data_IF_390050946010
#
_entry.id   IF_390050946010
#
_cell.length_a   1.000
_cell.length_b   1.000
_cell.length_c   1.000
_cell.angle_alpha   90.00
_cell.angle_beta   90.00
_cell.angle_gamma   90.00
#
_symmetry.space_group_name_H-M   'P 1'
#
loop_
_entity.id
_entity.type
_entity.pdbx_description
1 polymer ?
#
# COMPACT_ATOMS: atom_id res chain seq x y z
N UNK A 1 4.39 39.85 4.64
CA UNK A 1 4.87 38.40 5.38
C UNK A 1 5.22 37.34 4.18
N UNK A 2 6.56 36.98 4.29
CA UNK A 2 7.02 35.89 3.43
C UNK A 2 6.96 34.87 3.59
N UNK A 3 6.51 34.21 2.88
CA UNK A 3 6.20 32.15 2.69
C UNK A 3 6.83 31.44 3.86
N UNK A 4 7.85 31.80 4.27
CA UNK A 4 8.91 30.98 5.12
C UNK A 4 8.43 31.28 6.83
N UNK A 5 7.42 32.26 7.00
CA UNK A 5 7.39 32.08 8.07
C UNK A 5 5.87 31.71 8.42
N UNK A 6 5.11 31.11 7.81
CA UNK A 6 3.60 30.71 7.78
C UNK A 6 3.71 29.24 8.52
N UNK A 7 4.40 28.57 8.65
CA UNK A 7 4.82 27.18 9.53
C UNK A 7 5.46 26.86 10.90
N UNK A 8 5.97 28.43 11.15
CA UNK A 8 6.76 28.17 12.49
C UNK A 8 5.71 28.59 13.85
N UNK A 9 4.50 28.60 13.47
CA UNK A 9 3.67 28.51 14.77
C UNK A 9 3.37 27.71 14.78
N UNK A 10 2.55 27.45 16.27
CA UNK A 10 0.81 26.62 16.06
C UNK A 10 -0.04 26.95 15.60
N UNK A 11 -1.14 26.15 15.56
CA UNK A 11 -2.33 26.69 14.57
C UNK A 11 -3.24 26.00 15.61
N UNK A 12 -4.50 27.04 15.59
CA UNK A 12 -5.80 26.18 15.84
C UNK A 12 -6.38 25.67 14.57
N UNK A 13 -7.31 25.00 15.09
CA UNK A 13 -8.29 24.53 13.81
C UNK A 13 -8.85 25.75 12.85
N UNK A 14 -8.95 26.75 13.45
CA UNK A 14 -9.66 27.80 12.70
C UNK A 14 -8.26 28.76 12.02
N UNK A 15 -7.16 29.01 12.54
CA UNK A 15 -6.22 29.33 11.46
C UNK A 15 -5.29 28.55 10.72
N UNK A 16 -5.82 27.16 10.63
CA UNK A 16 -5.63 26.03 9.42
C UNK A 16 -6.53 26.03 8.21
N UNK A 17 -7.88 26.95 8.44
CA UNK A 17 -8.68 26.83 8.07
C UNK A 17 -8.68 28.36 7.21
N UNK A 18 -8.52 29.15 7.62
CA UNK A 18 -7.78 30.53 6.93
C UNK A 18 -6.33 30.31 5.94
N UNK A 19 -5.29 29.39 6.54
CA UNK A 19 -4.29 28.92 5.67
C UNK A 19 -4.91 28.60 4.24
N UNK A 20 -6.05 27.47 4.42
CA UNK A 20 -6.36 26.76 3.27
C UNK A 20 -7.38 28.23 2.63
N UNK A 21 -7.91 28.60 2.76
CA UNK A 21 -8.80 30.10 2.42
C UNK A 21 -7.48 30.56 0.94
N UNK A 22 -6.57 31.21 1.77
CA UNK A 22 -5.58 32.60 1.68
C UNK A 22 -4.54 31.54 0.47
N UNK A 23 -4.45 29.86 0.51
CA UNK A 23 -3.94 28.63 -0.47
C UNK A 23 -4.80 28.91 -1.59
N UNK A 24 -6.20 29.23 -1.04
CA UNK A 24 -7.22 29.14 -2.65
C UNK A 24 -8.05 27.68 -2.54
N UNK A 25 -8.06 27.19 -1.26
CA UNK A 25 -9.30 26.50 -1.25
C UNK A 25 -10.93 27.36 -0.58
N UNK A 26 -11.35 27.18 -1.91
CA UNK A 26 -12.66 28.05 -2.02
C UNK A 26 -14.07 27.71 -0.50
N UNK A 27 -13.69 26.82 -0.37
CA UNK A 27 -14.74 26.00 0.60
C UNK A 27 -14.07 25.38 2.06
N UNK A 28 -13.05 26.10 2.17
CA UNK A 28 -12.16 25.52 3.69
C UNK A 28 -13.16 25.51 4.46
N UNK A 29 -13.30 24.39 5.56
CA UNK A 29 -14.04 24.67 6.82
C UNK A 29 -13.18 23.71 7.78
N UNK A 30 -13.87 24.13 9.33
CA UNK A 30 -13.17 22.94 10.72
C UNK A 30 -13.37 21.97 10.14
N UNK A 31 -14.86 21.58 9.16
CA UNK A 31 -15.36 19.69 8.92
C UNK A 31 -13.64 19.29 7.92
N UNK A 32 -13.41 20.27 7.57
CA UNK A 32 -12.35 19.56 6.76
C UNK A 32 -10.68 19.27 7.40
N UNK A 33 -10.72 20.06 8.05
CA UNK A 33 -9.41 20.06 9.18
C UNK A 33 -9.86 18.65 9.86
N UNK A 34 -10.90 18.38 10.38
CA UNK A 34 -11.31 16.96 11.13
C UNK A 34 -11.30 15.56 10.49
N UNK A 35 -11.83 15.95 9.31
CA UNK A 35 -11.66 14.80 7.98
C UNK A 35 -10.10 14.76 8.16
N UNK A 36 -9.54 15.48 7.67
CA UNK A 36 -7.70 15.03 7.76
C UNK A 36 -7.37 14.85 8.52
N UNK A 37 -7.72 14.69 9.81
CA UNK A 37 -7.34 14.25 11.34
C UNK A 37 -7.52 12.52 11.09
N UNK A 38 -9.15 12.35 10.72
CA UNK A 38 -9.37 11.06 10.14
C UNK A 38 -9.07 10.61 9.68
N UNK A 39 -8.46 10.86 8.52
CA UNK A 39 -8.11 9.97 7.56
C UNK A 39 -6.22 10.06 7.52
N UNK A 40 -5.62 10.47 8.78
CA UNK A 40 -4.36 10.05 8.97
C UNK A 40 -3.45 11.37 8.34
N UNK A 41 -3.97 12.60 7.58
CA UNK A 41 -3.85 13.38 6.98
C UNK A 41 -2.57 14.21 7.29
N UNK A 42 -3.76 14.50 8.78
CA UNK A 42 -2.77 15.15 10.11
C UNK A 42 -2.80 14.47 11.29
N UNK A 43 -1.88 14.72 12.22
CA UNK A 43 -2.21 14.47 13.74
C UNK A 43 -3.30 15.12 14.35
N UNK A 44 -3.87 14.38 15.70
CA UNK A 44 -4.98 15.04 15.95
C UNK A 44 -4.79 16.48 17.07
N UNK A 45 -4.97 17.57 16.76
CA UNK A 45 -4.16 19.06 17.74
C UNK A 45 -4.12 18.36 19.24
N UNK A 46 -3.04 19.06 19.78
CA UNK A 46 -2.30 18.83 20.88
C UNK A 46 -2.87 19.70 22.04
N UNK A 47 -2.92 19.29 23.40
CA UNK A 47 -3.02 20.09 24.49
C UNK A 47 -2.47 20.94 24.69
N UNK A 48 -2.61 22.60 24.52
CA UNK A 48 -1.08 23.17 24.55
C UNK A 48 -1.92 23.97 25.58
N UNK A 49 -0.87 23.99 27.08
CA UNK A 49 -0.68 23.97 28.67
C UNK A 49 -0.46 25.42 28.97
N UNK A 50 -1.28 26.44 28.50
CA UNK A 50 -1.07 27.95 28.58
C UNK A 50 -1.92 28.32 29.91
N UNK A 51 -2.25 28.12 30.10
CA UNK A 51 -2.93 29.23 31.69
C UNK A 51 -3.40 27.98 32.91
N UNK A 52 -3.24 28.50 34.09
CA UNK A 52 -3.55 27.50 35.13
C UNK A 52 -5.07 26.99 35.41
N UNK A 53 -5.93 28.01 34.40
CA UNK A 53 -6.96 27.82 34.84
C UNK A 53 -7.62 28.07 33.73
N UNK A 54 -8.57 26.63 32.98
CA UNK A 54 -8.97 26.61 31.33
C UNK A 54 -9.30 26.05 30.66
N UNK A 55 -10.07 25.36 29.68
CA UNK A 55 -10.00 24.76 28.83
C UNK A 55 -8.95 25.17 27.76
N UNK A 56 -7.70 24.75 27.95
CA UNK A 56 -6.78 25.88 26.81
C UNK A 56 -7.12 24.97 25.34
N UNK A 57 -7.05 25.34 24.33
CA UNK A 57 -7.38 25.69 23.07
C UNK A 57 -6.17 24.27 22.51
N UNK A 58 -6.99 23.35 22.13
CA UNK A 58 -5.80 22.70 21.42
C UNK A 58 -5.32 23.24 19.66
N UNK A 59 -3.82 22.87 19.74
CA UNK A 59 -3.12 23.15 18.54
C UNK A 59 -2.58 22.23 17.83
N UNK A 60 -2.38 22.36 16.33
CA UNK A 60 -1.26 21.41 15.34
C UNK A 60 0.16 22.43 16.20
N UNK A 61 0.84 21.46 16.28
CA UNK A 61 2.33 21.48 16.39
C UNK A 61 2.56 22.18 14.51
N UNK A 62 4.00 23.31 14.73
CA UNK A 62 4.34 23.54 13.38
C UNK A 62 4.42 22.95 12.27
N UNK A 63 5.17 21.68 12.82
CA UNK A 63 5.53 20.49 11.48
C UNK A 63 3.93 20.04 11.11
N UNK A 64 3.17 19.97 11.65
CA UNK A 64 1.49 19.71 11.30
C UNK A 64 1.19 20.72 10.44
N UNK A 65 1.30 22.22 10.66
CA UNK A 65 0.86 23.37 9.74
C UNK A 65 1.81 22.94 8.58
N UNK A 66 2.86 22.95 8.89
CA UNK A 66 3.63 22.54 7.11
C UNK A 66 3.60 21.71 6.95
N UNK A 67 3.26 20.28 7.18
CA UNK A 67 2.37 19.30 6.52
C UNK A 67 1.22 19.72 5.79
N UNK A 68 0.51 20.46 6.53
CA UNK A 68 -1.17 21.06 5.97
C UNK A 68 -1.01 21.54 4.55
N UNK A 69 -0.08 22.92 4.41
CA UNK A 69 0.24 23.77 3.70
C UNK A 69 0.85 22.67 2.21
N UNK A 70 1.92 22.09 2.80
CA UNK A 70 2.53 21.28 1.07
C UNK A 70 1.30 20.17 0.44
N UNK A 71 1.02 19.82 1.64
CA UNK A 71 0.02 19.03 0.78
C UNK A 71 -1.13 19.92 0.62
N UNK A 72 -1.65 20.81 0.83
CA UNK A 72 -2.49 21.72 -0.15
C UNK A 72 -1.80 22.16 -1.35
N UNK A 73 -0.86 22.67 -1.44
CA UNK A 73 -0.16 23.63 -2.65
C UNK A 73 0.12 21.85 -3.58
N UNK A 74 0.68 20.96 -2.70
CA UNK A 74 0.79 19.72 -4.04
C UNK A 74 -0.95 19.49 -4.68
N UNK A 75 -1.82 19.19 -3.72
CA UNK A 75 -3.39 19.02 -4.54
C UNK A 75 -3.49 20.11 -5.49
N UNK A 76 -3.01 21.15 -5.34
CA UNK A 76 -3.52 22.61 -6.53
C UNK A 76 -2.58 22.47 -7.48
N UNK A 77 -1.83 21.96 -7.34
CA UNK A 77 -0.50 21.84 -9.00
C UNK A 77 -1.30 20.45 -9.35
N UNK A 78 -1.85 19.66 -8.89
CA UNK A 78 -2.75 18.73 -9.54
C UNK A 78 -3.69 18.90 -10.87
N UNK A 79 -4.01 18.32 -11.97
CA UNK A 79 -4.68 19.15 -13.24
C UNK A 79 -6.17 18.40 -13.02
N UNK A 80 -6.36 17.66 -11.75
CA UNK A 80 -7.72 16.84 -11.24
C UNK A 80 -8.36 18.11 -10.09
N UNK A 81 -9.73 18.45 -10.99
CA UNK A 81 -10.50 19.42 -10.07
C UNK A 81 -10.63 19.14 -8.62
N UNK A 82 -10.49 17.38 -8.53
CA UNK A 82 -10.72 17.01 -6.84
C UNK A 82 -9.67 15.85 -6.82
N UNK A 83 -8.39 15.99 -6.04
CA UNK A 83 -8.05 14.92 -5.14
C UNK A 83 -8.35 14.32 -4.42
N UNK A 84 -8.84 12.85 -4.05
CA UNK A 84 -8.92 12.21 -3.46
C UNK A 84 -7.82 11.89 -1.91
N UNK A 85 -9.00 11.90 -1.05
CA UNK A 85 -7.58 12.01 0.30
C UNK A 85 -6.87 10.05 0.33
N UNK A 86 -7.16 9.20 -0.10
CA UNK A 86 -6.45 8.29 -0.27
C UNK A 86 -5.78 8.40 -1.26
N UNK A 87 -5.92 9.17 -2.72
CA UNK A 87 -4.60 9.35 -3.56
C UNK A 87 -3.32 10.38 -2.79
N UNK A 88 -3.92 10.37 -1.71
CA UNK A 88 -2.51 11.36 -0.69
C UNK A 88 -1.87 10.79 0.61
N UNK A 89 -2.74 9.91 1.13
CA UNK A 89 -2.22 9.10 2.01
C UNK A 89 -1.41 8.49 1.82
N UNK A 90 -0.67 7.67 0.62
CA UNK A 90 0.82 7.28 0.33
C UNK A 90 1.96 8.26 0.70
N UNK A 91 1.28 9.66 0.47
CA UNK A 91 2.40 10.26 0.42
C UNK A 91 3.24 10.27 2.08
N UNK A 92 1.77 10.22 2.70
CA UNK A 92 1.96 10.58 4.55
C UNK A 92 3.12 9.52 4.83
N UNK A 93 2.46 7.79 4.87
CA UNK A 93 2.73 6.61 4.65
C UNK A 93 4.03 6.72 4.44
N UNK A 94 4.65 7.45 3.16
CA UNK A 94 6.32 7.38 2.71
C UNK A 94 7.09 7.90 3.36
N UNK A 95 6.38 8.93 3.45
CA UNK A 95 7.11 10.05 5.21
C UNK A 95 7.62 8.96 6.17
N UNK A 96 6.46 8.80 7.05
CA UNK A 96 6.56 7.83 7.58
C UNK A 96 7.45 6.74 7.79
N UNK A 97 7.15 6.05 6.40
CA UNK A 97 8.35 4.64 6.49
C UNK A 97 9.88 4.86 6.44
N UNK A 98 9.89 6.12 5.90
CA UNK A 98 11.30 7.30 5.38
C UNK A 98 12.01 7.05 6.72
N UNK A 99 11.03 8.56 7.42
CA UNK A 99 11.30 9.21 8.40
C UNK A 99 11.19 9.62 9.77
N UNK A 100 11.47 9.73 10.74
CA UNK A 100 11.25 10.33 12.14
C UNK A 100 10.59 11.38 12.38
N UNK A 101 10.10 11.61 11.64
CA UNK A 101 10.16 13.38 12.16
C UNK A 101 8.46 13.71 12.10
N UNK A 102 8.15 14.33 11.22
CA UNK A 102 6.14 14.63 11.03
C UNK A 102 5.35 14.29 11.21
N UNK A 103 5.50 12.99 10.76
CA UNK A 103 4.23 12.00 10.89
C UNK A 103 4.19 10.95 12.37
N UNK A 104 3.12 11.04 13.06
CA UNK A 104 3.64 10.28 14.36
C UNK A 104 2.96 8.92 13.81
N UNK A 105 3.07 7.80 14.61
CA UNK A 105 2.70 6.40 14.71
C UNK A 105 1.10 6.48 14.45
N UNK A 106 -0.05 7.04 15.48
CA UNK A 106 -1.55 6.78 15.57
C UNK A 106 -2.11 8.28 14.23
N UNK A 107 -1.09 9.06 13.83
CA UNK A 107 -1.35 9.38 12.28
C UNK A 107 -1.21 8.64 11.20
N UNK A 108 -0.28 7.49 11.44
CA UNK A 108 0.19 6.62 10.13
C UNK A 108 -0.55 5.38 10.69
N UNK A 109 -1.63 4.96 11.56
CA UNK A 109 -2.07 3.97 12.15
C UNK A 109 -3.37 4.30 11.64
N UNK A 110 -3.62 5.38 11.41
CA UNK A 110 -5.44 6.29 10.55
C UNK A 110 -5.12 6.12 9.43
N UNK A 111 -3.81 6.58 9.23
CA UNK A 111 -3.14 6.25 7.01
C UNK A 111 -3.51 4.94 6.75
N UNK A 112 -2.89 4.52 7.17
CA UNK A 112 -3.01 3.00 6.93
C UNK A 112 -4.58 2.16 6.85
N UNK A 113 -4.98 2.77 7.79
CA UNK A 113 -6.57 2.51 7.63
C UNK A 113 -7.30 2.88 6.54
N UNK A 114 -6.86 4.18 6.57
CA UNK A 114 -7.72 4.92 5.44
C UNK A 114 -7.50 4.27 3.83
N UNK A 115 -5.71 3.85 3.52
CA UNK A 115 -5.37 3.22 2.48
C UNK A 115 -6.34 2.21 2.06
N UNK A 116 -5.82 1.19 3.39
CA UNK A 116 -6.55 -0.14 3.42
C UNK A 116 -8.25 -0.14 2.95
N UNK A 117 -8.74 0.79 3.54
CA UNK A 117 -10.37 1.42 3.54
C UNK A 117 -10.42 1.16 1.97
N UNK A 118 -9.30 1.90 0.86
CA UNK A 118 -9.49 2.49 -0.19
C UNK A 118 -9.27 1.34 -1.20
N UNK A 119 -8.01 0.37 -0.65
CA UNK A 119 -7.48 -1.05 -1.42
C UNK A 119 -8.68 -1.81 -2.24
N UNK A 120 -8.40 -1.68 -3.44
CA UNK A 120 -9.18 -2.45 -4.62
C UNK A 120 -10.38 -1.57 -4.91
N UNK A 121 -10.45 -0.22 -4.57
CA UNK A 121 -11.08 0.86 -5.22
C UNK A 121 -10.74 0.91 -6.69
N UNK A 122 -10.40 -0.01 -7.82
CA UNK A 122 -10.33 0.37 -9.60
C UNK A 122 -11.30 0.01 -9.68
N UNK A 123 -11.05 0.99 -11.68
CA UNK A 123 -12.29 0.63 -12.60
C UNK A 123 -11.94 -1.00 -12.58
N UNK A 124 -13.10 -1.05 -13.43
CA UNK A 124 -12.93 -2.64 -13.93
C UNK A 124 -12.19 -2.86 -15.13
N UNK A 125 -12.09 -1.88 -15.79
CA UNK A 125 -10.84 -1.79 -16.85
C UNK A 125 -9.53 -1.92 -16.19
N UNK A 126 -8.86 -1.06 -15.31
CA UNK A 126 -7.70 -1.75 -14.59
C UNK A 126 -7.63 -2.62 -13.47
N UNK A 127 -8.98 -3.40 -13.50
CA UNK A 127 -8.37 -4.29 -12.65
C UNK A 127 -8.38 -6.11 -13.58
N UNK A 128 -9.07 -6.17 -14.99
CA UNK A 128 -8.83 -6.59 -15.79
C UNK A 128 -7.12 -6.39 -16.39
N UNK A 129 -7.00 -5.06 -16.46
CA UNK A 129 -5.36 -4.78 -17.24
C UNK A 129 -4.44 -5.43 -15.78
N UNK A 130 -4.59 -5.31 -14.69
CA UNK A 130 -3.70 -6.18 -13.86
C UNK A 130 -4.01 -7.75 -13.89
N UNK A 131 -4.95 -7.83 -13.50
CA UNK A 131 -5.17 -9.27 -13.47
C UNK A 131 -4.42 -10.24 -15.19
N UNK A 132 -4.46 -9.11 -16.27
CA UNK A 132 -4.03 -10.06 -17.42
C UNK A 132 -2.38 -9.25 -17.28
N UNK A 133 -2.02 -8.32 -16.74
CA UNK A 133 -0.35 -8.53 -16.56
C UNK A 133 0.32 -9.31 -15.56
N UNK A 134 -0.74 -10.25 -14.65
CA UNK A 134 -0.58 -11.49 -14.05
C UNK A 134 -0.44 -12.43 -14.55
N UNK A 135 -1.41 -12.74 -15.50
CA UNK A 135 -1.13 -13.94 -16.53
C UNK A 135 -0.46 -13.98 -17.41
N UNK A 136 0.12 -12.60 -18.11
CA UNK A 136 1.42 -12.80 -19.17
C UNK A 136 2.50 -12.97 -17.87
N UNK A 137 2.37 -12.79 -16.62
CA UNK A 137 4.28 -13.43 -16.12
C UNK A 137 4.20 -14.75 -15.70
N UNK A 138 2.71 -15.02 -15.11
CA UNK A 138 3.03 -16.71 -15.14
C UNK A 138 2.02 -17.63 -16.19
N UNK A 139 1.37 -17.46 -17.16
CA UNK A 139 1.01 -18.36 -18.58
C UNK A 139 2.40 -18.96 -18.65
N UNK A 140 2.02 -20.50 -18.72
CA UNK A 140 3.31 -21.34 -20.07
C UNK A 140 2.74 -20.92 -21.89
N UNK A 141 3.44 -20.51 -22.21
CA UNK A 141 3.46 -20.52 -24.11
C UNK A 141 2.20 -21.22 -24.23
N UNK A 142 2.32 -22.23 -24.22
CA UNK A 142 0.52 -23.25 -24.14
C UNK A 142 -0.51 -23.21 -23.57
N UNK A 143 -0.21 -22.30 -22.06
CA UNK A 143 -1.96 -22.33 -21.96
C UNK A 143 -2.40 -21.85 -22.77
N UNK A 144 -3.87 -22.77 -22.62
CA UNK A 144 -5.06 -22.76 -23.64
C UNK A 144 -5.83 -21.23 -22.99
N UNK A 145 -6.73 -20.14 -24.29
CA UNK A 145 -7.03 -19.49 -23.85
C UNK A 145 -8.47 -19.69 -23.00
N UNK A 146 -9.04 -20.65 -22.61
CA UNK A 146 -10.17 -21.04 -22.00
C UNK A 146 -9.15 -20.80 -20.45
N UNK A 147 -8.46 -21.40 -20.12
CA UNK A 147 -7.18 -21.18 -18.68
C UNK A 147 -7.19 -19.88 -18.28
N UNK A 148 -6.45 -18.95 -19.56
CA UNK A 148 -6.23 -17.46 -19.11
C UNK A 148 -7.58 -16.94 -18.79
N UNK A 149 -8.73 -16.87 -19.50
CA UNK A 149 -9.87 -16.53 -19.41
C UNK A 149 -11.27 -16.97 -17.57
N UNK A 150 -10.59 -18.24 -17.63
CA UNK A 150 -10.75 -18.70 -16.17
C UNK A 150 -10.14 -17.61 -15.04
N UNK A 151 -8.92 -17.59 -15.38
CA UNK A 151 -8.00 -16.97 -14.24
C UNK A 151 -8.51 -16.05 -14.61
N UNK A 152 -8.31 -14.90 -15.30
CA UNK A 152 -9.22 -13.36 -15.31
C UNK A 152 -10.52 -13.16 -14.92
N UNK A 153 -11.05 -13.90 -14.95
CA UNK A 153 -12.33 -13.87 -14.43
C UNK A 153 -12.25 -14.29 -12.66
N UNK A 154 -11.66 -15.22 -12.14
CA UNK A 154 -11.30 -15.82 -10.83
C UNK A 154 -10.56 -14.22 -9.83
N UNK A 155 -9.34 -13.52 -10.34
CA UNK A 155 -8.85 -12.27 -10.35
C UNK A 155 -9.56 -11.06 -10.02
N UNK A 156 -10.34 -10.62 -11.15
CA UNK A 156 -11.27 -9.67 -11.31
C UNK A 156 -12.43 -9.71 -10.56
N UNK A 157 -13.21 -11.02 -10.19
CA UNK A 157 -14.14 -10.98 -9.35
C UNK A 157 -13.25 -10.92 -8.04
N UNK A 158 -12.40 -11.89 -7.88
CA UNK A 158 -11.76 -11.66 -6.29
C UNK A 158 -11.35 -10.16 -5.90
N UNK A 159 -10.73 -9.88 -6.70
CA UNK A 159 -10.16 -8.09 -6.43
C UNK A 159 -11.66 -7.10 -5.98
N UNK A 160 -12.92 -7.42 -6.83
CA UNK A 160 -13.91 -6.56 -6.82
C UNK A 160 -15.11 -7.00 -5.97
N UNK A 161 -14.97 -7.77 -5.36
CA UNK A 161 -16.03 -8.81 -4.42
C UNK A 161 -14.70 -8.61 -2.73
N UNK A 162 -13.57 -8.38 -2.53
CA UNK A 162 -12.31 -8.64 -1.86
C UNK A 162 -12.88 -10.05 -1.14
N UNK A 163 -13.28 -10.63 -1.82
CA UNK A 163 -13.34 -12.06 -1.71
C UNK A 163 -12.85 -13.64 -2.25
N UNK A 164 -11.67 -13.29 -2.92
CA UNK A 164 -10.94 -14.09 -4.14
C UNK A 164 -11.06 -16.02 -3.06
N UNK A 165 -11.76 -16.50 -4.82
CA UNK A 165 -11.93 -17.84 -4.29
C UNK A 165 -10.52 -18.41 -4.32
N UNK A 166 -9.62 -18.69 -3.39
CA UNK A 166 -8.51 -19.40 -3.44
C UNK A 166 -8.50 -20.45 -3.70
N UNK A 167 -9.12 -21.51 -3.46
CA UNK A 167 -9.60 -22.66 -3.39
C UNK A 167 -9.77 -23.03 -4.98
N UNK A 168 -10.29 -22.33 -5.96
CA UNK A 168 -9.93 -21.99 -7.34
C UNK A 168 -9.52 -21.75 -7.74
N UNK A 169 -8.77 -20.46 -7.76
CA UNK A 169 -7.77 -19.90 -8.03
C UNK A 169 -6.30 -20.37 -7.82
N UNK A 170 -6.19 -21.47 -6.73
CA UNK A 170 -5.03 -21.81 -7.26
C UNK A 170 -4.53 -23.24 -7.86
N UNK A 171 -5.81 -23.72 -7.64
CA UNK A 171 -5.47 -25.04 -8.89
C UNK A 171 -5.68 -24.36 -10.56
N UNK A 172 -6.48 -23.29 -10.51
CA UNK A 172 -6.16 -22.69 -12.03
C UNK A 172 -4.75 -22.38 -12.62
N UNK A 173 -4.53 -21.57 -11.56
CA UNK A 173 -2.98 -20.77 -11.98
C UNK A 173 -1.94 -21.30 -12.31
N UNK A 174 -1.97 -22.97 -10.90
CA UNK A 174 -1.18 -23.90 -11.30
C UNK A 174 -1.31 -24.81 -12.92
N UNK A 175 -2.36 -25.01 -13.07
CA UNK A 175 -2.66 -25.46 -14.96
C UNK A 175 -2.23 -24.50 -16.00
N UNK A 176 -2.56 -23.06 -15.59
CA UNK A 176 -2.23 -21.88 -16.04
C UNK A 176 -0.47 -21.54 -16.41
N UNK A 177 0.56 -22.20 -15.26
CA UNK A 177 1.58 -22.15 -15.32
C UNK A 177 2.39 -23.17 -15.61
N UNK A 178 1.65 -24.79 -15.43
CA UNK A 178 2.02 -25.65 -16.07
C UNK A 178 1.15 -26.53 -16.66
N UNK A 179 0.43 -26.51 -17.69
CA UNK A 179 -0.63 -26.95 -18.72
C UNK A 179 -0.33 -28.63 -18.85
N UNK A 180 0.61 -28.70 -18.73
CA UNK A 180 0.92 -30.61 -19.08
C UNK A 180 0.75 -31.42 -17.47
N UNK A 181 -0.52 -31.89 -17.49
CA UNK A 181 -0.58 -32.99 -16.70
C UNK A 181 -0.47 -34.04 -16.80
N UNK A 182 0.91 -34.62 -15.68
CA UNK A 182 1.29 -35.98 -16.16
C UNK A 182 0.87 -36.29 -14.69
N UNK A 183 0.14 -37.16 -14.21
CA UNK A 183 -0.55 -37.64 -12.95
C UNK A 183 0.74 -38.88 -12.70
N UNK A 184 0.79 -38.10 -11.23
CA UNK A 184 1.85 -38.92 -10.39
C UNK A 184 3.27 -38.42 -10.86
N UNK A 185 3.62 -37.47 -11.73
CA UNK A 185 4.93 -37.05 -11.75
C UNK A 185 5.08 -35.42 -11.77
N UNK A 186 6.59 -34.92 -11.37
CA UNK A 186 6.49 -33.81 -10.74
C UNK A 186 6.51 -32.92 -12.39
N UNK A 187 5.61 -31.90 -11.91
CA UNK A 187 5.17 -31.02 -13.49
C UNK A 187 6.71 -30.37 -14.14
N UNK A 188 7.10 -30.91 -15.05
CA UNK A 188 8.41 -30.55 -15.88
C UNK A 188 9.09 -29.25 -16.17
N UNK A 189 7.69 -28.53 -16.28
CA UNK A 189 8.01 -26.84 -16.60
C UNK A 189 7.23 -25.91 -16.10
N UNK A 190 7.05 -26.03 -14.78
CA UNK A 190 6.45 -24.46 -13.74
C UNK A 190 7.32 -23.54 -14.23
N UNK A 191 6.49 -22.56 -15.05
CA UNK A 191 7.18 -21.40 -15.36
C UNK A 191 7.04 -20.16 -13.96
N UNK A 192 8.57 -20.29 -13.49
CA UNK A 192 8.65 -19.15 -12.55
C UNK A 192 8.60 -17.49 -12.86
N UNK A 193 9.20 -16.65 -12.06
CA UNK A 193 9.53 -15.30 -12.26
C UNK A 193 10.59 -14.85 -11.22
N UNK A 194 11.04 -14.34 -11.64
CA UNK A 194 12.02 -13.98 -10.47
C UNK A 194 13.62 -14.16 -11.11
N UNK A 195 14.20 -14.01 -10.05
CA UNK A 195 15.59 -14.40 -9.79
C UNK A 195 15.83 -15.92 -10.23
N UNK A 196 16.71 -16.63 -11.15
CA UNK A 196 16.85 -17.74 -11.14
C UNK A 196 17.52 -18.45 -9.98
N UNK A 197 18.19 -18.05 -9.43
CA UNK A 197 18.40 -18.33 -7.50
C UNK A 197 17.62 -18.59 -6.77
N UNK A 198 16.33 -17.27 -6.95
CA UNK A 198 15.03 -17.26 -5.94
C UNK A 198 13.84 -17.48 -6.79
N UNK A 199 12.98 -18.28 -7.46
CA UNK A 199 12.67 -18.63 -8.69
C UNK A 199 11.23 -18.32 -7.43
N UNK A 200 10.06 -17.13 -7.90
CA UNK A 200 8.89 -17.02 -7.40
C UNK A 200 8.05 -17.84 -8.55
N UNK A 201 7.72 -19.25 -7.24
CA UNK A 201 6.69 -19.54 -7.67
C UNK A 201 5.09 -19.41 -7.74
N UNK A 202 4.30 -20.07 -8.76
CA UNK A 202 3.06 -19.23 -8.53
C UNK A 202 2.23 -19.84 -7.29
N UNK A 203 2.87 -20.68 -6.12
CA UNK A 203 2.11 -20.76 -4.64
C UNK A 203 2.95 -19.82 -3.68
N UNK A 204 4.05 -19.34 -4.22
CA UNK A 204 4.72 -18.44 -3.78
C UNK A 204 3.82 -17.02 -3.89
N UNK A 205 3.50 -16.67 -4.83
CA UNK A 205 2.74 -15.33 -5.26
C UNK A 205 1.16 -15.50 -4.40
N UNK A 206 0.58 -16.49 -4.62
CA UNK A 206 -0.81 -16.86 -3.69
C UNK A 206 -1.02 -16.16 -2.86
N UNK A 207 0.40 -17.40 -1.91
CA UNK A 207 0.32 -16.78 -0.68
C UNK A 207 1.06 -15.04 -0.56
N UNK A 208 1.34 -14.51 -1.11
CA UNK A 208 1.86 -13.36 -1.38
C UNK A 208 0.28 -12.60 -0.54
N UNK A 209 -0.21 -12.53 -1.96
CA UNK A 209 -1.43 -11.80 -2.13
C UNK A 209 -2.59 -12.28 -0.78
N UNK A 210 -2.45 -13.28 -0.53
CA UNK A 210 -2.93 -13.79 0.28
C UNK A 210 -3.06 -12.77 1.66
N UNK A 211 -1.42 -12.97 1.70
CA UNK A 211 -0.96 -12.09 3.22
C UNK A 211 -1.20 -10.80 2.83
N UNK A 212 -1.03 -10.13 1.58
CA UNK A 212 -1.63 -8.92 1.30
C UNK A 212 -3.52 -8.23 1.94
N UNK A 213 -3.93 -9.21 1.58
CA UNK A 213 -5.44 -9.44 1.41
C UNK A 213 -5.47 -9.11 3.04
N UNK A 214 -5.04 -10.33 3.90
CA UNK A 214 -5.25 -10.57 5.42
C UNK A 214 -4.47 -9.11 5.94
N UNK A 215 -3.58 -8.54 5.87
CA UNK A 215 -3.00 -7.34 6.13
C UNK A 215 -3.70 -6.27 5.95
N UNK A 216 -4.61 -6.31 5.13
CA UNK A 216 -5.31 -5.03 4.56
C UNK A 216 -7.07 -5.27 5.21
N UNK A 217 -7.27 -6.40 5.68
CA UNK A 217 -8.12 -6.68 6.73
C UNK A 217 -7.85 -6.46 7.50
N UNK A 218 -6.52 -6.68 8.30
CA UNK A 218 -6.41 -6.59 9.81
C UNK A 218 -6.38 -5.34 10.14
N UNK A 219 -5.61 -3.91 8.94
CA UNK A 219 -5.37 -2.93 9.14
C UNK A 219 -7.14 -1.77 8.89
N UNK A 220 -8.16 -2.81 8.10
CA UNK A 220 -9.40 -1.88 8.44
C UNK A 220 -10.07 -2.32 9.44
N UNK A 221 -9.81 -3.20 10.42
CA UNK A 221 -10.46 -3.77 11.59
C UNK A 221 -9.46 -3.35 12.62
N UNK A 222 -8.33 -2.56 12.31
CA UNK A 222 -7.59 -1.96 13.23
C UNK A 222 -7.34 -3.08 14.64
N UNK A 223 -6.68 -4.27 13.91
CA UNK A 223 -6.14 -5.35 14.63
C UNK A 223 -4.76 -5.47 14.96
N UNK A 224 -3.94 -4.63 14.12
CA UNK A 224 -2.61 -4.32 14.20
C UNK A 224 -2.69 -3.62 15.19
N UNK A 225 -1.76 -4.17 16.20
CA UNK A 225 -1.29 -2.82 17.63
C UNK A 225 -0.22 -1.89 16.99
N UNK A 226 0.47 -0.58 18.02
CA UNK A 226 1.17 0.30 17.08
C UNK A 226 2.71 0.06 17.43
N UNK A 227 2.35 -1.38 18.51
CA UNK A 227 4.09 -1.69 18.38
C UNK A 227 4.25 -2.59 17.52
N UNK A 228 3.61 -3.79 16.77
CA UNK A 228 3.69 -4.42 15.53
C UNK A 228 4.08 -3.58 14.16
N UNK A 229 3.15 -2.24 13.96
CA UNK A 229 3.54 -1.51 13.04
C UNK A 229 4.87 -0.82 13.35
N UNK A 230 5.47 -0.36 14.33
CA UNK A 230 7.01 0.07 14.44
C UNK A 230 7.99 -1.07 14.30
N UNK A 231 7.30 -2.10 14.92
CA UNK A 231 8.49 -2.97 14.77
C UNK A 231 8.86 -3.63 13.06
N UNK A 232 7.30 -3.48 12.64
CA UNK A 232 7.45 -4.08 11.01
C UNK A 232 8.59 -2.60 10.32
N UNK A 233 8.25 -1.49 10.99
CA UNK A 233 8.21 -0.65 9.95
C UNK A 233 10.27 -0.36 10.28
N UNK A 234 10.38 -0.99 11.25
CA UNK A 234 12.43 -0.99 11.24
C UNK A 234 12.75 -1.34 10.63
N UNK A 235 12.37 -3.16 10.51
CA UNK A 235 12.85 -4.35 9.26
C UNK A 235 11.96 -3.49 7.97
N UNK A 236 11.60 -3.18 7.88
CA UNK A 236 10.95 -2.99 6.38
C UNK A 236 11.99 -1.51 6.29
N UNK A 237 12.97 -0.73 6.87
CA UNK A 237 13.69 0.20 6.32
C UNK A 237 14.91 -0.38 6.04
N UNK A 238 15.78 -1.47 7.03
CA UNK A 238 16.19 -2.38 6.33
C UNK A 238 16.60 -2.66 5.47
N UNK A 239 15.50 -3.30 5.11
CA UNK A 239 15.44 -4.38 4.03
C UNK A 239 15.39 -3.53 2.68
N UNK A 240 14.39 -2.39 2.60
CA UNK A 240 14.39 -1.45 1.55
C UNK A 240 15.32 -0.63 1.45
N UNK A 241 16.20 -0.53 2.23
CA UNK A 241 17.29 0.23 1.73
C UNK A 241 18.18 -1.01 0.99
N UNK A 242 18.59 -1.74 1.79
CA UNK A 242 19.31 -3.27 1.04
C UNK A 242 18.34 -3.42 -0.58
N UNK A 243 17.34 -3.48 -0.06
CA UNK A 243 16.88 -3.54 -2.36
C UNK A 243 16.84 -2.19 -2.89
N UNK A 244 17.09 -1.45 -2.45
CA UNK A 244 16.90 -0.42 -3.17
C UNK A 244 18.65 -0.39 -3.65
N UNK A 245 19.73 -0.36 -3.26
CA UNK A 245 20.95 -0.48 -2.91
C UNK A 245 21.16 -1.88 -4.02
N UNK A 246 20.28 -2.76 -4.27
CA UNK A 246 20.95 -4.00 -4.60
C UNK A 246 19.63 -3.95 -6.43
N UNK A 247 18.98 -2.97 -6.50
CA UNK A 247 17.48 -3.38 -7.80
C UNK A 247 18.33 -2.85 -8.91
N UNK A 248 19.54 -2.20 -8.53
CA UNK A 248 20.06 -2.48 -10.24
C UNK A 248 20.45 -3.71 -10.69
N UNK A 249 21.54 -4.29 -10.09
CA UNK A 249 22.35 -5.57 -9.84
C UNK A 249 20.70 -6.65 -10.16
N UNK A 250 20.13 -6.55 -9.64
CA UNK A 250 18.73 -7.58 -9.39
C UNK A 250 18.27 -7.70 -10.59
N UNK A 251 17.83 -6.29 -11.37
CA UNK A 251 17.28 -5.77 -12.80
C UNK A 251 18.33 -6.63 -13.90
N UNK A 252 19.40 -6.32 -13.67
CA UNK A 252 20.63 -7.00 -15.32
C UNK A 252 20.29 -8.42 -14.82
N UNK A 253 20.23 -9.17 -13.46
CA UNK A 253 20.30 -10.69 -13.43
C UNK A 253 19.25 -11.18 -13.71
N UNK A 254 17.83 -10.58 -13.58
CA UNK A 254 16.71 -11.13 -13.75
C UNK A 254 16.40 -11.58 -15.25
N UNK A 255 17.06 -11.18 -16.12
CA UNK A 255 16.79 -11.56 -17.51
C UNK A 255 15.57 -11.32 -18.29
N UNK A 256 14.30 -12.20 -18.78
CA UNK A 256 13.13 -11.95 -18.56
C UNK A 256 12.23 -11.59 -17.58
N UNK A 257 12.68 -11.38 -16.56
CA UNK A 257 11.85 -10.94 -15.52
C UNK A 257 12.87 -9.56 -14.95
N UNK A 258 13.72 -8.68 -15.90
CA UNK A 258 14.39 -7.36 -15.46
C UNK A 258 13.17 -6.47 -15.08
N UNK A 259 12.01 -6.72 -15.99
CA UNK A 259 10.85 -5.21 -15.75
C UNK A 259 10.52 -5.12 -14.11
N UNK A 260 10.02 -6.22 -13.30
CA UNK A 260 9.78 -6.20 -12.01
C UNK A 260 10.72 -5.53 -10.63
N UNK A 261 12.30 -5.18 -11.20
CA UNK A 261 13.14 -5.11 -10.78
C UNK A 261 13.29 -3.24 -11.29
N UNK A 262 12.73 -2.84 -12.38
CA UNK A 262 12.83 -2.07 -12.79
C UNK A 262 12.72 -0.41 -11.65
N UNK A 263 13.16 0.23 -11.99
CA UNK A 263 12.25 2.08 -10.81
C UNK A 263 11.01 2.12 -11.59
N UNK A 264 10.02 2.56 -11.12
CA UNK A 264 8.75 3.42 -11.61
C UNK A 264 8.77 4.32 -11.94
N UNK A 265 7.96 4.52 -12.71
CA UNK A 265 8.09 5.24 -14.03
C UNK A 265 7.32 6.97 -12.45
N UNK A 266 8.01 8.04 -12.33
CA UNK A 266 7.83 8.83 -11.66
C UNK A 266 7.40 9.06 -10.17
N UNK A 267 7.42 10.11 -9.63
CA UNK A 267 7.46 10.06 -8.14
C UNK A 267 6.41 9.03 -7.50
N UNK A 268 4.89 9.51 -7.86
CA UNK A 268 3.84 8.60 -7.24
C UNK A 268 3.83 7.23 -7.20
N UNK A 269 4.28 6.75 -8.57
CA UNK A 269 4.69 5.23 -8.64
C UNK A 269 5.33 4.73 -7.56
N UNK A 270 6.90 5.23 -7.77
CA UNK A 270 7.43 4.52 -6.47
C UNK A 270 7.18 4.93 -5.24
N UNK A 271 6.06 5.71 -4.89
CA UNK A 271 5.52 6.41 -3.40
C UNK A 271 4.98 4.81 -2.90
N UNK A 272 3.94 4.83 -4.01
CA UNK A 272 3.43 3.29 -4.11
C UNK A 272 3.66 2.44 -3.78
N UNK A 273 4.87 1.96 -4.41
CA UNK A 273 5.47 1.45 -4.56
C UNK A 273 6.26 0.89 -3.34
N UNK A 274 6.91 1.80 -2.33
CA UNK A 274 7.09 1.75 -1.33
C UNK A 274 6.22 1.35 -0.15
N UNK A 275 4.97 1.87 0.00
CA UNK A 275 3.95 1.80 0.55
C UNK A 275 3.24 0.37 0.45
N UNK A 276 3.36 -0.39 -0.57
CA UNK A 276 2.42 -1.35 -1.07
C UNK A 276 3.75 -2.57 -0.66
N UNK A 277 4.92 -2.70 -0.54
CA UNK A 277 5.53 -3.17 -0.24
C UNK A 277 6.12 -3.49 1.13
N UNK A 278 5.76 -2.59 2.14
CA UNK A 278 5.71 -2.69 3.19
C UNK A 278 4.78 -4.15 3.94
N UNK A 279 3.76 -4.15 3.02
CA UNK A 279 2.53 -4.96 3.29
C UNK A 279 3.16 -6.47 3.97
N UNK A 280 4.12 -6.89 2.55
CA UNK A 280 4.76 -8.17 3.03
C UNK A 280 5.63 -8.22 4.91
N UNK A 281 6.27 -7.19 4.73
CA UNK A 281 6.64 -6.70 6.28
C UNK A 281 6.28 -7.11 7.67
N UNK A 282 4.84 -6.37 7.11
CA UNK A 282 3.86 -6.41 8.53
C UNK A 282 3.22 -7.72 8.60
N UNK A 283 2.96 -8.27 8.01
CA UNK A 283 2.43 -9.37 7.55
C UNK A 283 3.51 -10.26 8.16
N UNK A 284 4.45 -10.29 8.15
CA UNK A 284 5.50 -11.18 8.72
C UNK A 284 5.80 -10.77 10.36
N UNK A 285 5.44 -9.35 10.88
CA UNK A 285 5.41 -8.87 12.39
C UNK A 285 4.45 -9.27 12.56
N UNK A 286 3.56 -9.37 11.46
CA UNK A 286 1.99 -9.41 12.73
C UNK A 286 1.78 -10.98 13.01
N UNK A 287 2.62 -11.83 12.16
CA UNK A 287 2.87 -13.64 12.64
C UNK A 287 1.37 -14.10 11.39
N UNK A 288 1.57 -13.01 10.46
CA UNK A 288 0.25 -13.63 9.17
C UNK A 288 1.06 -14.76 8.15
N UNK A 289 2.04 -14.09 8.10
CA UNK A 289 3.16 -14.78 6.68
C UNK A 289 2.96 -16.25 7.01
N UNK A 290 3.62 -17.24 8.04
CA UNK A 290 4.22 -18.02 8.28
C UNK A 290 2.78 -18.99 7.82
N UNK A 291 1.55 -18.92 8.80
CA UNK A 291 0.01 -19.71 8.74
C UNK A 291 -0.35 -19.87 7.10
N UNK A 292 -0.15 -18.63 6.67
CA UNK A 292 -0.84 -18.67 5.04
C UNK A 292 0.03 -19.42 4.16
N UNK A 293 1.32 -19.37 4.39
CA UNK A 293 2.25 -19.57 3.70
C UNK A 293 2.00 -21.02 3.74
N UNK A 294 2.34 -22.03 5.21
CA UNK A 294 1.81 -23.39 5.34
C UNK A 294 0.03 -23.53 4.77
N UNK A 295 -1.02 -23.02 4.96
CA UNK A 295 -1.99 -22.87 4.16
C UNK A 295 -1.88 -23.38 2.80
N UNK A 296 -1.22 -22.56 1.75
CA UNK A 296 -1.08 -22.83 0.53
C UNK A 296 0.10 -23.95 0.00
N UNK A 297 1.19 -24.22 1.03
CA UNK A 297 1.88 -25.39 0.85
C UNK A 297 1.24 -26.58 0.98
N UNK A 298 0.34 -26.15 1.95
CA UNK A 298 -0.58 -27.65 2.59
C UNK A 298 -1.78 -28.07 0.92
N UNK A 299 -1.68 -26.98 0.01
CA UNK A 299 -2.83 -27.24 -0.85
C UNK A 299 -3.92 -26.71 -0.49
N UNK A 300 -4.45 -25.37 -0.29
CA UNK A 300 -5.20 -24.80 -0.47
C UNK A 300 -7.00 -25.21 -0.21
N UNK A 301 -6.92 -25.95 1.10
CA UNK A 301 -7.99 -26.88 0.87
C UNK A 301 -9.34 -26.53 1.45
N UNK A 302 -10.74 -26.57 0.96
CA UNK A 302 -11.95 -25.46 1.11
C UNK A 302 -12.42 -25.19 2.65
N UNK A 303 -12.43 -23.87 2.61
CA UNK A 303 -12.83 -23.47 3.87
C UNK A 303 -14.16 -22.88 3.35
#
# INVERSE_FOLDING_TARGET
>A
MTDRQLGEVAASAEDLVADALDLGVAQATPRMIKDWVEHGLLAPPVFRKSTQRGSDARVFPPEQRRLFHGIIEAKQRSPLARVPHHTVVPVNLHIWLTYDTVITDEQARRAFRTYARSAGARSAVRRRSTARQVIDQFAHPEASRAQRQMVEGLLVEGEATKRPRWDLLGPAMRDLASPFRTDGLPRLDERTIGLPEMPMTFDAAVALWMLKLEVTRSLTAESVSTDVLLAARAEFRVEWARYQGDRARLQDRAGASAAMFAMPDGTEAQVREHVDSFAATLGCAAGLAEPIFAEVRAGLRRR
#
